data_IF_981949931904
#
_entry.id   IF_981949931904
#
_cell.length_a   1.000
_cell.length_b   1.000
_cell.length_c   1.000
_cell.angle_alpha   90.00
_cell.angle_beta   90.00
_cell.angle_gamma   90.00
#
_symmetry.space_group_name_H-M   'P 1'
#
loop_
_entity.id
_entity.type
_entity.pdbx_description
1 polymer ?
#
# COMPACT_ATOMS: atom_id res chain seq x y z
N UNK A 1 4.67 4.54 -32.12
CA UNK A 1 3.40 4.42 -31.98
C UNK A 1 3.28 3.46 -30.85
N UNK A 2 4.05 2.14 -30.11
CA UNK A 2 3.82 1.27 -29.19
C UNK A 2 4.50 1.91 -27.39
N UNK A 3 5.45 2.69 -27.86
CA UNK A 3 6.46 3.73 -26.87
C UNK A 3 5.11 4.80 -26.50
N UNK A 4 4.48 5.68 -27.29
CA UNK A 4 3.70 6.75 -26.80
C UNK A 4 2.63 6.75 -25.94
N UNK A 5 2.24 5.51 -25.21
CA UNK A 5 1.47 5.48 -24.62
C UNK A 5 2.28 5.82 -23.43
N UNK A 6 3.40 4.85 -22.66
CA UNK A 6 3.89 4.49 -21.78
C UNK A 6 4.83 6.48 -21.71
N UNK A 7 5.22 6.77 -22.88
CA UNK A 7 5.99 8.46 -22.39
C UNK A 7 4.64 9.27 -22.48
N UNK A 8 3.79 9.02 -22.95
CA UNK A 8 2.72 10.02 -22.46
C UNK A 8 2.36 10.21 -21.19
N UNK A 9 2.20 8.92 -20.55
CA UNK A 9 1.76 8.04 -19.08
C UNK A 9 3.09 8.83 -18.13
N UNK A 10 3.88 9.15 -18.36
CA UNK A 10 5.70 9.37 -17.83
C UNK A 10 5.26 11.08 -17.77
N UNK A 11 4.98 11.38 -19.37
CA UNK A 11 4.94 13.19 -19.16
C UNK A 11 4.43 14.39 -18.43
N UNK A 12 3.29 13.47 -17.54
CA UNK A 12 2.34 13.73 -16.26
C UNK A 12 3.22 13.69 -14.67
N UNK A 13 4.17 13.52 -14.83
CA UNK A 13 5.28 13.50 -13.27
C UNK A 13 6.34 14.44 -13.95
N UNK A 14 6.93 14.89 -12.62
CA UNK A 14 8.30 15.63 -12.81
C UNK A 14 9.18 14.31 -12.85
N UNK A 15 10.27 15.31 -14.06
CA UNK A 15 11.50 14.20 -14.40
C UNK A 15 12.50 14.83 -14.18
N UNK A 16 12.67 16.13 -13.13
CA UNK A 16 13.95 16.63 -13.76
C UNK A 16 15.33 16.01 -12.63
N UNK A 17 14.48 15.27 -11.65
CA UNK A 17 15.69 14.35 -11.08
C UNK A 17 15.78 13.03 -11.47
N UNK A 18 17.09 12.10 -11.25
CA UNK A 18 17.03 10.66 -11.30
C UNK A 18 15.76 10.32 -10.74
N UNK A 19 15.76 10.74 -9.16
CA UNK A 19 14.77 10.03 -8.09
C UNK A 19 13.46 10.21 -8.62
N UNK A 20 13.22 11.29 -9.50
CA UNK A 20 11.40 11.72 -9.62
C UNK A 20 11.53 11.14 -10.76
N UNK A 21 12.27 10.51 -11.88
CA UNK A 21 12.43 9.79 -12.71
C UNK A 21 11.95 8.86 -12.50
N UNK A 22 12.59 7.61 -11.63
CA UNK A 22 12.85 6.38 -10.60
C UNK A 22 11.04 6.68 -10.53
N UNK A 23 10.84 7.50 -9.69
CA UNK A 23 9.43 7.20 -9.01
C UNK A 23 8.36 7.28 -9.74
N UNK A 24 7.93 8.23 -11.20
CA UNK A 24 7.62 8.31 -12.41
C UNK A 24 7.85 7.32 -12.82
N UNK A 25 8.67 6.38 -13.12
CA UNK A 25 8.41 4.89 -13.81
C UNK A 25 8.01 3.74 -12.72
N UNK A 26 7.91 3.90 -11.59
CA UNK A 26 7.86 3.06 -11.03
C UNK A 26 6.17 3.20 -11.00
N UNK A 27 5.33 4.13 -10.69
CA UNK A 27 3.98 4.62 -10.66
C UNK A 27 3.48 5.13 -11.69
N UNK A 28 3.84 4.47 -13.08
CA UNK A 28 3.79 4.12 -14.07
C UNK A 28 3.38 2.85 -14.82
N UNK A 29 4.10 1.73 -14.59
CA UNK A 29 4.06 0.72 -14.35
C UNK A 29 3.38 -0.26 -13.06
N UNK A 30 2.73 0.54 -12.10
CA UNK A 30 1.92 0.06 -10.80
C UNK A 30 0.47 0.31 -12.08
N UNK A 31 0.32 1.35 -12.83
CA UNK A 31 -0.99 1.89 -13.48
C UNK A 31 -1.28 0.61 -14.01
N UNK A 32 0.18 0.52 -14.98
CA UNK A 32 -0.11 -0.87 -16.30
C UNK A 32 -0.43 -2.01 -15.35
N UNK A 33 0.12 -2.72 -14.41
CA UNK A 33 -0.35 -3.61 -13.41
C UNK A 33 -1.96 -3.99 -13.33
N UNK A 34 -1.97 -2.86 -12.71
CA UNK A 34 -3.71 -2.46 -12.54
C UNK A 34 -4.08 -2.40 -13.93
N UNK A 35 -3.90 -2.00 -14.95
CA UNK A 35 -4.45 -2.12 -16.16
C UNK A 35 -4.58 -3.75 -17.04
N UNK A 36 -3.60 -4.20 -16.58
CA UNK A 36 -3.40 -5.74 -16.55
C UNK A 36 -4.63 -6.51 -16.04
N UNK A 37 -4.42 -6.30 -14.29
CA UNK A 37 -5.85 -6.96 -13.33
C UNK A 37 -6.73 -7.10 -13.81
N UNK A 38 -7.39 -5.03 -14.08
CA UNK A 38 -8.59 -5.11 -14.65
C UNK A 38 -9.03 -5.97 -16.04
N UNK A 39 -8.07 -5.97 -17.09
CA UNK A 39 -8.90 -6.57 -18.61
C UNK A 39 -8.68 -8.24 -17.82
N UNK A 40 -7.86 -8.85 -17.40
CA UNK A 40 -8.24 -10.55 -16.18
C UNK A 40 -8.96 -10.73 -15.21
N UNK A 41 -10.10 -9.77 -15.11
CA UNK A 41 -10.85 -9.68 -14.21
C UNK A 41 -10.59 -9.77 -12.60
N UNK A 42 -9.06 -9.52 -12.39
CA UNK A 42 -8.84 -9.62 -11.10
C UNK A 42 -10.05 -9.25 -9.67
N UNK A 43 -10.71 -7.60 -9.98
CA UNK A 43 -11.20 -7.09 -9.43
C UNK A 43 -12.64 -7.56 -8.69
N UNK A 44 -13.03 -8.71 -9.68
CA UNK A 44 -13.84 -9.56 -9.39
C UNK A 44 -13.95 -10.23 -8.08
N UNK A 45 -12.54 -10.34 -7.43
CA UNK A 45 -12.49 -11.76 -6.45
C UNK A 45 -11.57 -10.91 -5.44
N UNK A 46 -10.88 -9.56 -5.83
CA UNK A 46 -9.75 -8.85 -5.14
C UNK A 46 -10.20 -7.64 -5.10
N UNK A 47 -9.69 -6.71 -4.10
CA UNK A 47 -9.66 -5.10 -3.77
C UNK A 47 -7.96 -4.90 -3.54
N UNK A 48 -7.70 -3.81 -4.05
CA UNK A 48 -6.69 -3.06 -4.30
C UNK A 48 -6.64 -2.37 -2.48
N UNK A 49 -5.51 -2.14 -2.07
CA UNK A 49 -5.32 -1.81 -0.84
C UNK A 49 -4.21 -1.13 -0.76
N UNK A 50 -3.81 -0.69 0.67
CA UNK A 50 -2.24 -0.18 1.30
C UNK A 50 -1.50 1.62 0.87
N UNK A 51 -0.82 1.24 0.59
CA UNK A 51 0.30 2.93 0.55
C UNK A 51 0.49 3.22 -1.02
N UNK A 52 0.03 2.05 -1.88
CA UNK A 52 0.16 2.33 -3.65
C UNK A 52 -1.60 2.75 -3.80
N UNK A 53 -2.04 2.03 -3.38
CA UNK A 53 -4.06 2.58 -3.51
C UNK A 53 -3.74 4.42 -2.98
N UNK A 54 -3.33 4.49 -1.59
CA UNK A 54 -3.56 5.93 -1.27
C UNK A 54 -2.93 6.84 -1.92
N UNK A 55 -2.02 6.69 -2.76
CA UNK A 55 -1.32 7.50 -3.34
C UNK A 55 -1.12 7.38 -4.87
N UNK A 56 -2.17 6.64 -5.66
CA UNK A 56 -2.97 6.55 -6.69
C UNK A 56 -4.01 7.05 -7.08
N UNK A 57 -4.80 6.63 -5.59
CA UNK A 57 -6.39 7.29 -5.70
C UNK A 57 -6.70 8.38 -5.13
N UNK A 58 -6.23 8.74 -3.87
CA UNK A 58 -6.16 9.61 -2.65
C UNK A 58 -5.14 10.73 -2.99
N UNK A 59 -3.95 11.10 -3.47
CA UNK A 59 -2.98 11.72 -3.69
C UNK A 59 -1.89 11.93 -2.20
N UNK A 60 -2.16 10.96 -1.64
CA UNK A 60 -0.63 10.51 -0.74
C UNK A 60 0.95 11.23 -1.34
N UNK A 61 1.60 11.96 -0.93
CA UNK A 61 2.33 12.37 -1.07
C UNK A 61 3.71 12.21 -1.35
N UNK A 62 4.12 10.83 -0.33
CA UNK A 62 4.75 10.20 0.15
C UNK A 62 5.06 9.05 -1.06
N UNK A 63 6.07 8.84 -1.32
CA UNK A 63 6.37 7.38 -2.54
C UNK A 63 5.92 5.97 -2.12
N UNK A 64 5.06 5.54 -2.62
CA UNK A 64 5.18 3.34 -2.26
C UNK A 64 5.25 2.54 -3.62
N UNK A 65 6.02 1.58 -3.34
CA UNK A 65 7.35 0.92 -4.26
C UNK A 65 5.96 -0.38 -4.22
N UNK A 66 5.35 -0.97 -3.62
CA UNK A 66 4.48 -2.61 -3.25
C UNK A 66 3.15 -2.20 -3.45
N UNK A 67 2.86 -3.36 -3.89
CA UNK A 67 1.11 -3.56 -4.71
C UNK A 67 0.74 -4.38 -3.41
N UNK A 68 -0.69 -3.85 -2.78
CA UNK A 68 -1.50 -4.69 -2.03
C UNK A 68 -2.53 -5.02 -2.30
N UNK A 69 -3.23 -5.93 -2.58
CA UNK A 69 -4.71 -6.71 -2.52
C UNK A 69 -4.77 -7.24 -1.28
N UNK A 70 -6.40 -7.38 -0.90
CA UNK A 70 -6.96 -8.65 -0.37
C UNK A 70 -8.02 -9.42 -1.14
N UNK A 71 -8.12 -10.63 -1.02
CA UNK A 71 -9.67 -11.15 -1.60
C UNK A 71 -10.65 -10.63 -0.72
N UNK A 72 -12.00 -10.77 -1.58
CA UNK A 72 -13.30 -10.06 -1.46
C UNK A 72 -13.36 -11.49 -0.13
N UNK A 73 -13.12 -12.99 -0.07
CA UNK A 73 -13.68 -13.96 0.52
C UNK A 73 -12.37 -14.39 0.50
N UNK A 74 -12.31 -14.97 1.84
CA UNK A 74 -11.11 -16.61 1.65
C UNK A 74 -11.24 -17.29 0.83
N UNK A 75 -9.99 -17.66 0.19
CA UNK A 75 -10.10 -18.48 -0.65
C UNK A 75 -8.46 -19.40 -0.54
N UNK A 76 -8.35 -20.15 0.20
CA UNK A 76 -7.07 -21.03 0.01
C UNK A 76 -6.63 -21.94 -1.07
N UNK A 77 -7.36 -21.68 -2.57
CA UNK A 77 -7.11 -22.27 -3.65
C UNK A 77 -7.02 -21.52 -4.41
N UNK A 78 -7.25 -19.91 -3.94
CA UNK A 78 -6.93 -18.84 -5.01
C UNK A 78 -5.03 -18.89 -5.95
N UNK A 79 -4.51 -18.55 -7.14
CA UNK A 79 -4.11 -18.47 -7.60
C UNK A 79 -3.85 -17.32 -8.53
N UNK A 80 -3.16 -16.46 -8.13
CA UNK A 80 -2.21 -15.57 -9.12
C UNK A 80 -1.87 -15.41 -10.40
N UNK A 81 -1.63 -16.83 -10.62
CA UNK A 81 -0.90 -16.92 -11.59
C UNK A 81 -1.67 -17.01 -12.90
N UNK A 82 -3.61 -17.01 -13.07
CA UNK A 82 -3.96 -16.95 -13.78
C UNK A 82 -4.45 -15.26 -14.48
N UNK A 83 -3.71 -14.43 -13.75
CA UNK A 83 -3.86 -13.00 -13.84
C UNK A 83 -2.41 -12.62 -15.00
N UNK A 84 -1.34 -13.37 -14.92
CA UNK A 84 0.19 -12.89 -15.37
C UNK A 84 0.17 -12.63 -17.25
N UNK A 85 -0.63 -13.34 -18.00
CA UNK A 85 -1.14 -13.03 -19.33
C UNK A 85 -1.58 -11.53 -18.99
N UNK A 86 -2.46 -11.33 -18.64
CA UNK A 86 -3.32 -10.03 -19.11
C UNK A 86 -2.02 -8.88 -18.64
N UNK A 87 -1.54 -9.20 -17.30
CA UNK A 87 -0.56 -8.40 -17.17
C UNK A 87 0.89 -8.08 -17.88
N UNK A 88 1.25 -9.25 -18.68
CA UNK A 88 2.11 -9.09 -19.57
C UNK A 88 1.78 -8.55 -20.89
N UNK A 89 0.61 -8.72 -21.30
CA UNK A 89 -0.31 -8.54 -22.19
C UNK A 89 -0.09 -6.66 -22.27
N UNK A 90 -0.95 -5.90 -21.08
CA UNK A 90 -0.80 -5.08 -20.88
C UNK A 90 0.45 -3.86 -21.12
N UNK A 91 1.56 -4.76 -20.75
CA UNK A 91 3.18 -4.39 -21.26
C UNK A 91 3.44 -4.22 -22.75
N UNK A 92 3.12 -5.50 -22.78
CA UNK A 92 2.92 -5.84 -24.17
C UNK A 92 2.72 -4.72 -25.50
N UNK A 93 1.57 -4.29 -25.13
CA UNK A 93 0.86 -3.15 -25.97
C UNK A 93 1.64 -2.27 -25.56
N UNK A 94 2.37 -1.47 -25.00
CA UNK A 94 3.12 -0.29 -24.79
C UNK A 94 4.69 -1.07 -25.27
N UNK A 95 5.00 -1.77 -25.70
CA UNK A 95 6.06 -1.95 -26.43
C UNK A 95 7.67 -2.66 -25.01
N UNK A 96 6.93 -2.89 -23.90
CA UNK A 96 7.63 -3.42 -22.81
C UNK A 96 7.53 -4.89 -22.58
N UNK A 97 8.94 -5.23 -22.02
CA UNK A 97 8.84 -6.76 -21.81
C UNK A 97 9.03 -7.00 -19.96
N UNK A 98 8.13 -7.88 -19.35
CA UNK A 98 7.89 -7.98 -18.72
C UNK A 98 8.29 -9.66 -17.96
N UNK A 99 8.26 -9.97 -16.70
CA UNK A 99 8.75 -11.25 -15.70
C UNK A 99 7.82 -10.92 -14.78
N UNK A 100 6.99 -12.15 -14.31
CA UNK A 100 6.38 -12.40 -13.11
C UNK A 100 6.85 -13.49 -12.21
N UNK A 101 7.11 -13.56 -11.23
CA UNK A 101 7.75 -14.48 -10.65
C UNK A 101 6.76 -14.70 -9.14
N UNK A 102 6.62 -15.67 -8.75
CA UNK A 102 5.80 -15.96 -7.32
C UNK A 102 7.03 -16.46 -6.59
N UNK A 103 7.33 -15.26 -5.24
CA UNK A 103 8.70 -15.61 -4.60
C UNK A 103 8.31 -16.55 -3.42
N UNK A 104 9.03 -18.05 -3.62
CA UNK A 104 9.19 -19.09 -2.89
C UNK A 104 9.38 -18.92 -1.35
N UNK A 105 8.08 -18.76 -0.22
CA UNK A 105 8.32 -18.08 1.10
C UNK A 105 9.46 -18.74 1.55
N UNK A 106 10.19 -20.25 1.31
CA UNK A 106 11.31 -20.22 2.04
C UNK A 106 12.44 -19.65 1.91
N UNK A 107 12.29 -18.37 0.94
CA UNK A 107 13.29 -17.61 0.34
C UNK A 107 13.42 -16.22 1.27
N UNK A 108 12.41 -15.98 2.25
CA UNK A 108 11.75 -14.45 2.23
C UNK A 108 13.31 -14.12 3.72
N UNK A 109 14.08 -13.49 3.29
CA UNK A 109 14.73 -13.26 4.48
C UNK A 109 13.74 -12.69 6.20
N UNK A 110 14.95 -12.71 7.21
CA UNK A 110 13.69 -12.65 8.58
C UNK A 110 13.26 -11.30 8.84
N UNK A 111 13.41 -10.46 7.75
CA UNK A 111 12.84 -8.99 7.70
C UNK A 111 11.58 -9.03 7.04
N UNK A 112 11.85 -9.60 5.81
CA UNK A 112 10.25 -10.21 5.25
C UNK A 112 9.41 -11.06 5.43
N UNK A 113 10.32 -11.97 6.44
CA UNK A 113 8.87 -13.63 6.96
C UNK A 113 8.55 -12.52 7.87
N UNK A 114 8.41 -11.67 8.77
CA UNK A 114 7.80 -10.92 9.92
C UNK A 114 6.66 -10.33 9.71
N UNK A 115 6.64 -9.52 7.84
CA UNK A 115 5.73 -9.19 7.98
C UNK A 115 4.51 -9.73 6.88
N UNK A 116 4.84 -10.98 6.31
CA UNK A 116 4.36 -11.44 5.21
C UNK A 116 3.48 -12.77 6.29
N UNK A 117 2.22 -12.58 6.17
CA UNK A 117 1.48 -13.92 6.46
C UNK A 117 1.87 -14.50 6.01
N UNK A 118 1.34 -15.76 6.60
CA UNK A 118 1.03 -17.71 5.76
C UNK A 118 0.10 -17.49 5.04
N UNK A 119 -0.96 -16.63 4.72
CA UNK A 119 -1.47 -16.46 4.05
C UNK A 119 -1.65 -15.23 2.83
N UNK A 120 -0.22 -14.86 2.84
CA UNK A 120 -0.55 -14.17 1.83
C UNK A 120 0.72 -14.37 0.76
N UNK A 121 0.21 -14.16 -0.88
CA UNK A 121 1.00 -14.77 -1.57
C UNK A 121 1.98 -13.33 -2.11
N UNK A 122 3.10 -13.75 -2.83
CA UNK A 122 4.13 -12.71 -2.61
C UNK A 122 4.51 -12.76 -4.45
N UNK A 123 4.46 -11.83 -5.51
CA UNK A 123 5.29 -11.68 -6.94
C UNK A 123 5.97 -10.70 -7.30
N UNK A 124 7.36 -10.74 -7.80
CA UNK A 124 7.92 -9.88 -8.04
C UNK A 124 7.89 -9.60 -9.69
N UNK A 125 6.96 -8.58 -10.04
CA UNK A 125 7.33 -8.19 -11.55
C UNK A 125 8.47 -7.48 -11.93
N UNK A 126 9.52 -7.73 -12.86
CA UNK A 126 10.60 -7.39 -13.17
C UNK A 126 10.80 -6.94 -14.66
N UNK A 127 11.07 -6.01 -15.07
CA UNK A 127 11.42 -5.19 -16.59
C UNK A 127 12.38 -5.51 -17.00
N UNK A 128 12.35 -6.27 -17.94
CA UNK A 128 13.95 -6.51 -19.20
C UNK A 128 14.81 -4.77 -19.28
N UNK A 129 14.37 -4.07 -19.46
CA UNK A 129 14.85 -2.98 -19.94
C UNK A 129 15.05 -1.97 -18.65
N UNK A 130 14.23 -1.88 -17.53
CA UNK A 130 14.55 -1.44 -16.12
C UNK A 130 14.80 -2.08 -15.24
N UNK A 131 16.26 -3.18 -15.26
CA UNK A 131 16.38 -3.74 -14.19
C UNK A 131 16.29 -3.89 -13.19
N UNK A 132 16.42 -2.00 -12.65
CA UNK A 132 16.64 -1.54 -11.32
C UNK A 132 15.34 -1.35 -10.87
N UNK A 133 14.44 -1.61 -10.83
CA UNK A 133 12.62 -1.81 -10.79
C UNK A 133 12.42 -2.74 -10.72
N UNK A 134 11.65 -3.38 -9.69
CA UNK A 134 10.74 -4.31 -9.15
C UNK A 134 10.31 -3.95 -8.39
N UNK A 135 8.73 -4.27 -8.96
CA UNK A 135 7.24 -3.90 -7.93
C UNK A 135 6.96 -5.27 -7.56
N UNK A 136 6.14 -5.41 -6.10
CA UNK A 136 6.17 -6.56 -5.21
C UNK A 136 4.37 -6.41 -5.54
N UNK A 137 3.63 -7.79 -5.82
CA UNK A 137 2.43 -7.59 -5.87
C UNK A 137 2.32 -8.24 -4.19
N UNK A 138 1.26 -8.29 -3.50
CA UNK A 138 1.17 -9.04 -2.23
C UNK A 138 -0.41 -9.36 -2.39
N UNK A 139 -1.19 -10.93 -2.06
CA UNK A 139 -2.26 -10.96 -2.26
C UNK A 139 -2.82 -12.01 -1.12
N UNK A 140 -3.57 -11.28 -0.13
CA UNK A 140 -4.20 -11.72 1.48
C UNK A 140 -5.04 -13.02 0.82
N UNK A 141 -4.90 -13.78 0.83
CA UNK A 141 -5.66 -15.13 0.55
C UNK A 141 -7.07 -15.39 1.88
N UNK A 142 -6.43 -15.19 3.03
CA UNK A 142 -7.11 -14.61 3.96
C UNK A 142 -7.37 -13.37 4.89
N UNK A 143 -7.92 -12.66 4.25
CA UNK A 143 -8.28 -11.61 4.70
C UNK A 143 -9.27 -11.68 5.86
N UNK A 144 -8.88 -10.30 6.55
CA UNK A 144 -9.75 -10.08 7.77
C UNK A 144 -10.95 -9.47 6.95
N UNK A 145 -12.00 -9.81 7.37
CA UNK A 145 -13.24 -9.22 6.31
C UNK A 145 -13.55 -7.80 7.19
N UNK A 146 -15.27 -7.23 7.14
CA UNK A 146 -15.94 -6.37 7.69
C UNK A 146 -15.39 -5.06 6.85
N UNK A 147 -14.96 -4.79 5.57
CA UNK A 147 -14.51 -4.02 5.04
C UNK A 147 -14.93 -3.47 3.70
N UNK A 148 -15.36 -2.56 3.34
CA UNK A 148 -16.28 -1.82 2.85
C UNK A 148 -14.94 -1.48 0.76
N UNK A 149 -16.00 -2.00 -0.45
CA UNK A 149 -14.87 -1.47 -1.47
C UNK A 149 -16.00 -1.00 -2.17
N UNK A 150 -14.93 0.34 -3.24
CA UNK A 150 -15.35 1.53 -4.09
C UNK A 150 -14.65 1.01 -5.53
N UNK A 151 -15.36 1.49 -6.46
CA UNK A 151 -14.75 1.51 -7.44
C UNK A 151 -14.50 2.92 -8.14
N UNK A 152 -12.87 2.80 -8.42
CA UNK A 152 -11.99 3.86 -8.54
C UNK A 152 -11.56 3.75 -10.42
N UNK A 153 -12.25 5.18 -10.92
CA UNK A 153 -11.80 5.25 -12.24
C UNK A 153 -10.13 5.77 -12.34
N UNK A 154 -9.45 4.78 -13.49
CA UNK A 154 -7.85 5.40 -13.57
C UNK A 154 -8.63 5.84 -15.46
N UNK A 155 -7.73 6.77 -16.31
CA UNK A 155 -8.07 7.32 -17.51
C UNK A 155 -6.73 6.49 -18.55
N UNK A 156 -6.13 6.02 -17.39
CA UNK A 156 -4.33 5.98 -18.24
C UNK A 156 -4.16 4.67 -17.60
N UNK A 157 -4.07 3.62 -18.76
CA UNK A 157 -3.63 3.96 -20.42
C UNK A 157 -4.49 3.70 -21.03
N UNK A 158 -5.51 3.21 -20.57
CA UNK A 158 -7.30 3.77 -20.97
C UNK A 158 -7.95 4.02 -19.83
N UNK A 159 -9.40 4.32 -20.38
CA UNK A 159 -10.04 4.44 -19.00
C UNK A 159 -10.47 2.29 -18.63
N UNK A 160 -10.38 2.36 -17.24
CA UNK A 160 -10.50 1.16 -16.43
C UNK A 160 -10.82 1.58 -14.70
N UNK A 161 -11.62 0.42 -14.31
CA UNK A 161 -11.55 0.56 -12.95
C UNK A 161 -11.06 -0.51 -12.15
N UNK A 162 -10.83 -0.14 -10.94
CA UNK A 162 -9.74 -0.74 -10.08
C UNK A 162 -11.05 -0.97 -8.78
N UNK A 163 -11.37 -2.00 -7.90
CA UNK A 163 -11.80 -2.40 -7.29
C UNK A 163 -10.37 -2.22 -5.95
N UNK A 164 -11.36 -1.06 -5.20
CA UNK A 164 -10.55 -0.76 -3.63
C UNK A 164 -11.08 -0.80 -2.65
N UNK A 165 -10.51 -0.74 -1.17
CA UNK A 165 -10.70 -1.07 -0.34
C UNK A 165 -11.18 0.78 -0.14
N UNK A 166 -12.46 1.17 0.39
CA UNK A 166 -13.25 2.47 0.97
C UNK A 166 -11.80 3.31 1.73
N UNK A 167 -11.78 4.14 1.68
CA UNK A 167 -10.60 5.25 2.41
C UNK A 167 -10.69 5.33 4.11
N UNK A 168 -12.10 5.05 4.56
CA UNK A 168 -12.44 4.54 6.07
C UNK A 168 -11.32 2.78 6.35
N UNK A 169 -10.98 1.79 5.27
CA UNK A 169 -10.89 0.88 5.49
C UNK A 169 -9.17 0.99 5.23
N UNK A 170 -8.84 1.50 4.30
CA UNK A 170 -7.82 2.25 4.58
C UNK A 170 -7.35 2.24 5.19
N UNK A 171 -7.84 3.78 6.46
CA UNK A 171 -7.40 3.59 7.23
C UNK A 171 -7.32 3.28 8.29
N UNK A 172 -8.06 2.05 8.47
CA UNK A 172 -8.22 1.17 9.67
C UNK A 172 -7.02 0.16 9.10
N UNK A 173 -6.76 -0.28 8.38
CA UNK A 173 -5.48 -0.96 7.73
C UNK A 173 -4.04 -0.49 8.33
N UNK A 174 -3.71 0.85 8.19
CA UNK A 174 -2.94 1.94 8.59
C UNK A 174 -2.39 1.94 10.21
N UNK A 175 -3.57 1.96 10.73
CA UNK A 175 -3.77 2.03 12.54
C UNK A 175 -3.58 0.93 13.33
N UNK A 176 -3.85 -0.35 11.94
CA UNK A 176 -3.38 -1.87 12.80
C UNK A 176 -1.89 -1.58 12.41
N UNK A 177 -1.35 -1.01 11.21
CA UNK A 177 0.32 -1.43 11.45
C UNK A 177 0.93 -0.74 12.03
N UNK A 178 0.29 1.22 12.48
CA UNK A 178 0.90 1.72 13.23
C UNK A 178 1.36 1.19 14.89
N UNK A 179 -0.07 1.06 14.76
CA UNK A 179 -0.01 0.01 16.57
C UNK A 179 0.58 -0.98 17.26
N UNK A 180 0.30 -2.35 15.74
CA UNK A 180 1.00 -3.60 16.27
C UNK A 180 2.02 -4.20 15.32
N UNK A 181 2.72 -3.41 14.53
CA UNK A 181 4.04 -4.06 14.26
C UNK A 181 5.01 -3.38 15.15
N UNK A 182 5.19 -4.54 15.50
CA UNK A 182 6.34 -5.06 17.02
C UNK A 182 7.63 -4.97 15.65
N UNK A 183 8.97 -4.12 15.78
CA UNK A 183 9.88 -4.40 15.16
C UNK A 183 10.82 -3.97 16.46
N UNK A 184 11.57 -4.90 16.80
CA UNK A 184 12.37 -4.84 18.15
C UNK A 184 13.14 -3.87 17.83
N UNK A 185 14.01 -2.89 17.09
CA UNK A 185 14.92 -1.97 17.36
C UNK A 185 14.45 -0.82 16.18
N UNK A 186 13.69 -1.04 15.28
CA UNK A 186 13.12 0.18 14.40
C UNK A 186 11.81 0.23 13.66
N UNK A 187 11.57 1.76 14.20
CA UNK A 187 10.14 2.11 13.49
C UNK A 187 9.82 2.56 11.92
N UNK A 188 9.00 2.33 11.71
CA UNK A 188 8.43 2.28 10.28
C UNK A 188 7.75 4.32 10.18
N UNK A 189 8.78 4.90 9.69
CA UNK A 189 7.93 6.39 9.49
C UNK A 189 7.08 6.18 8.52
N UNK A 190 7.12 5.32 7.62
CA UNK A 190 5.94 5.54 6.82
C UNK A 190 3.89 5.24 7.16
N UNK A 191 4.26 4.85 7.97
CA UNK A 191 3.06 4.59 9.07
C UNK A 191 2.52 5.32 9.47
N UNK A 192 3.41 6.83 10.40
CA UNK A 192 3.44 7.43 11.18
C UNK A 192 2.57 8.87 9.61
N UNK A 193 3.60 9.00 8.76
CA UNK A 193 3.24 9.52 7.88
C UNK A 193 1.91 9.96 7.17
N UNK A 194 0.97 8.39 7.00
CA UNK A 194 0.60 8.26 6.73
C UNK A 194 -0.95 8.38 7.61
N UNK A 195 -0.61 7.89 8.91
CA UNK A 195 -1.75 8.47 9.74
C UNK A 195 -1.59 9.88 9.77
N UNK A 196 -1.09 10.51 10.23
CA UNK A 196 -1.10 12.67 9.82
C UNK A 196 -1.89 12.55 8.41
N UNK A 197 -1.35 11.79 7.45
CA UNK A 197 -1.86 12.18 6.53
C UNK A 197 -4.03 11.61 6.73
N UNK A 198 -4.01 10.70 7.01
CA UNK A 198 -5.73 10.19 7.34
C UNK A 198 -6.19 11.84 8.38
N UNK A 199 -5.56 12.23 9.59
CA UNK A 199 -5.86 13.07 10.30
C UNK A 199 -5.97 14.02 9.51
N UNK A 200 -5.84 14.50 9.08
CA UNK A 200 -5.40 15.79 8.03
C UNK A 200 -6.65 15.96 7.27
N UNK A 201 -7.14 14.81 6.59
CA UNK A 201 -7.96 15.13 5.70
C UNK A 201 -9.22 14.51 6.35
N UNK A 202 -9.04 14.59 7.24
CA UNK A 202 -10.69 14.34 8.24
C UNK A 202 -11.10 13.09 8.20
N UNK A 203 -10.42 11.84 7.42
CA UNK A 203 -11.18 10.51 7.34
C UNK A 203 -11.30 10.13 9.00
N UNK A 204 -12.67 9.33 8.71
CA UNK A 204 -13.51 8.56 9.86
C UNK A 204 -12.40 7.43 9.46
N UNK A 205 -12.07 6.45 11.14
CA UNK A 205 -11.31 5.40 11.40
C UNK A 205 -12.83 4.43 11.05
N UNK A 206 -12.57 3.15 10.11
CA UNK A 206 -13.56 2.28 10.58
C UNK A 206 -13.14 1.21 11.53
N UNK A 207 -13.99 1.42 12.65
CA UNK A 207 -13.38 0.57 13.75
C UNK A 207 -13.83 -0.70 13.69
N UNK A 208 -15.06 -1.08 12.91
CA UNK A 208 -15.35 -2.55 12.66
C UNK A 208 -14.18 -3.38 12.02
N UNK A 209 -13.68 -2.86 10.80
CA UNK A 209 -13.07 -3.64 10.13
C UNK A 209 -11.56 -3.82 10.88
N UNK A 210 -11.12 -2.58 11.58
CA UNK A 210 -9.58 -2.29 12.73
C UNK A 210 -10.14 -3.47 13.61
N UNK A 211 -11.43 -3.41 14.31
CA UNK A 211 -11.36 -4.65 15.15
C UNK A 211 -11.11 -6.11 14.81
N UNK A 212 -11.98 -6.55 13.74
CA UNK A 212 -11.67 -7.52 12.81
C UNK A 212 -10.22 -7.78 12.72
N UNK A 213 -8.93 -6.95 12.12
CA UNK A 213 -7.72 -7.14 11.90
C UNK A 213 -7.42 -7.46 13.16
N UNK A 214 -7.34 -6.92 14.07
CA UNK A 214 -6.55 -7.28 15.71
C UNK A 214 -6.93 -8.91 16.17
N UNK A 215 -8.63 -8.89 16.04
CA UNK A 215 -8.90 -10.48 16.16
C UNK A 215 -8.33 -11.35 15.44
N UNK A 216 -8.48 -11.00 14.25
CA UNK A 216 -7.73 -11.88 13.57
C UNK A 216 -5.71 -11.92 13.38
N UNK A 217 -5.44 -11.01 13.29
CA UNK A 217 -3.88 -10.75 13.32
C UNK A 217 -3.45 -11.37 14.60
N UNK A 218 -3.93 -10.73 15.81
CA UNK A 218 -3.41 -10.40 17.12
C UNK A 218 -4.04 -11.22 18.22
N UNK A 219 -5.21 -11.90 17.62
CA UNK A 219 -6.52 -12.99 18.67
C UNK A 219 -6.51 -11.88 19.71
N UNK A 220 -6.91 -10.65 19.62
CA UNK A 220 -7.23 -9.30 20.26
C UNK A 220 -8.55 -8.71 20.02
N UNK A 221 -9.36 -8.94 21.12
CA UNK A 221 -10.75 -8.16 20.85
C UNK A 221 -10.10 -6.74 21.71
N UNK A 222 -10.51 -5.64 20.19
CA UNK A 222 -10.38 -4.36 20.85
C UNK A 222 -11.36 -3.30 21.57
N UNK A 223 -11.74 -2.76 22.02
CA UNK A 223 -12.72 -1.42 22.06
C UNK A 223 -11.77 -0.03 21.53
N UNK A 224 -12.54 0.79 21.39
CA UNK A 224 -12.43 2.11 20.82
C UNK A 224 -11.40 2.69 21.84
N UNK A 225 -11.50 2.42 23.09
CA UNK A 225 -10.78 3.08 24.16
C UNK A 225 -9.61 2.64 24.54
N UNK A 226 -9.42 0.96 24.37
CA UNK A 226 -8.28 0.12 24.26
C UNK A 226 -7.16 0.50 23.61
N UNK A 227 -7.85 0.56 21.99
CA UNK A 227 -6.92 0.77 20.82
C UNK A 227 -6.18 2.48 21.09
N UNK A 228 -7.21 2.78 21.42
CA UNK A 228 -7.24 4.67 21.73
C UNK A 228 -5.23 4.31 22.66
N UNK A 229 -5.84 3.86 24.30
CA UNK A 229 -4.58 3.55 24.55
C UNK A 229 -3.12 3.29 24.57
N UNK A 230 -3.34 2.11 23.45
CA UNK A 230 -2.62 1.68 22.36
C UNK A 230 -1.70 2.57 21.74
N UNK A 231 -2.46 3.30 21.14
CA UNK A 231 -2.40 3.99 19.79
C UNK A 231 -1.55 5.39 20.66
N UNK A 232 -1.98 5.81 22.56
CA UNK A 232 -1.11 6.93 22.37
C UNK A 232 0.36 6.20 22.96
N UNK A 233 0.10 4.98 23.79
CA UNK A 233 1.30 4.75 24.14
C UNK A 233 2.62 4.09 23.21
N UNK A 234 2.03 3.49 21.77
CA UNK A 234 3.05 3.65 20.71
C UNK A 234 3.35 5.07 20.16
N UNK A 235 2.64 5.65 20.58
CA UNK A 235 3.20 7.52 19.76
C UNK A 235 4.24 7.87 20.78
N UNK A 236 3.89 7.77 22.01
CA UNK A 236 4.64 8.34 23.16
C UNK A 236 5.90 8.00 23.40
N UNK A 237 6.34 7.04 23.42
CA UNK A 237 7.29 6.07 23.44
C UNK A 237 8.32 5.79 22.35
N UNK A 238 7.94 6.02 20.73
CA UNK A 238 8.83 5.50 19.65
C UNK A 238 9.93 6.77 19.92
N UNK A 239 11.10 6.15 19.49
CA UNK A 239 11.78 6.98 19.14
C UNK A 239 12.19 8.10 17.62
N UNK A 240 11.28 8.80 17.99
CA UNK A 240 11.09 10.23 16.73
C UNK A 240 12.13 10.28 15.94
N UNK A 241 13.34 10.41 16.38
CA UNK A 241 14.30 9.97 15.38
C UNK A 241 14.26 9.53 14.33
N UNK A 242 14.56 8.19 15.02
CA UNK A 242 14.26 6.94 13.71
C UNK A 242 13.06 6.93 12.88
N UNK A 243 12.02 7.53 13.58
CA UNK A 243 10.65 7.82 12.60
C UNK A 243 11.01 8.41 11.72
N UNK A 244 11.44 10.08 11.38
CA UNK A 244 11.76 11.03 10.57
C UNK A 244 13.17 10.05 9.73
N UNK A 245 13.70 9.49 9.93
CA UNK A 245 15.24 9.18 9.46
C UNK A 245 14.35 7.93 8.44
N UNK A 246 13.43 7.34 8.70
CA UNK A 246 12.75 5.82 7.66
C UNK A 246 12.11 6.57 7.23
N UNK A 247 11.05 7.67 7.40
CA UNK A 247 10.62 8.32 6.29
C UNK A 247 11.08 9.27 5.27
N UNK A 248 12.03 10.17 5.49
CA UNK A 248 12.83 10.77 5.54
C UNK A 248 13.14 10.67 3.17
N UNK A 249 13.64 9.30 2.95
CA UNK A 249 14.01 8.86 1.96
C UNK A 249 12.61 8.96 0.62
N UNK A 250 11.45 8.99 1.32
CA UNK A 250 9.77 8.88 0.48
C UNK A 250 9.11 10.21 0.53
N UNK A 251 9.65 11.47 1.42
CA UNK A 251 8.65 12.62 1.49
C UNK A 251 9.62 13.62 0.42
N UNK A 252 8.70 14.24 -0.17
CA UNK A 252 8.97 15.40 -1.33
C UNK A 252 9.32 16.82 -0.91
N UNK A 253 9.15 17.08 0.59
CA UNK A 253 9.77 18.32 1.33
C UNK A 253 9.99 17.50 2.69
N UNK A 254 11.19 17.52 3.36
CA UNK A 254 11.71 17.26 4.25
C UNK A 254 11.34 18.05 5.67
N UNK A 255 10.84 19.75 5.23
CA UNK A 255 10.58 20.24 6.23
C UNK A 255 9.10 20.03 6.92
N UNK A 256 8.13 19.47 5.89
CA UNK A 256 7.14 18.63 6.83
C UNK A 256 7.16 18.14 7.74
N UNK A 257 8.48 17.64 7.86
CA UNK A 257 8.84 16.25 9.24
C UNK A 257 9.43 17.53 10.42
N UNK A 258 9.79 18.67 10.40
CA UNK A 258 10.20 19.45 11.32
C UNK A 258 9.40 19.46 12.81
N UNK A 259 7.86 19.50 12.14
CA UNK A 259 7.14 20.01 13.71
C UNK A 259 6.50 18.41 14.46
N UNK A 260 7.47 17.57 13.66
CA UNK A 260 7.61 16.25 14.31
C UNK A 260 7.87 15.61 15.64
N UNK A 261 7.21 15.21 16.41
CA UNK A 261 7.49 15.45 17.69
C UNK A 261 6.25 14.54 18.35
N UNK A 262 6.64 13.11 19.36
CA UNK A 262 5.59 12.57 20.31
C UNK A 262 4.41 12.95 20.23
N UNK A 263 5.05 14.26 21.10
CA UNK A 263 3.11 15.23 21.41
C UNK A 263 2.85 15.45 20.63
N UNK A 264 2.90 15.81 19.45
CA UNK A 264 2.58 16.30 18.07
C UNK A 264 1.48 15.12 17.77
N UNK A 265 2.02 14.18 17.94
CA UNK A 265 1.18 12.57 16.98
C UNK A 265 0.49 12.05 18.14
N UNK A 266 0.38 12.61 19.25
CA UNK A 266 -0.43 12.13 20.57
C UNK A 266 -1.81 13.38 20.24
N UNK A 267 -1.77 14.21 19.91
CA UNK A 267 -2.19 15.57 19.65
C UNK A 267 -3.24 14.79 18.51
N UNK A 268 -2.46 14.22 18.01
CA UNK A 268 -3.39 13.91 16.30
C UNK A 268 -4.13 13.17 16.92
N UNK A 269 -3.93 11.78 17.87
CA UNK A 269 -4.59 10.69 18.11
C UNK A 269 -5.54 11.68 18.56
N UNK A 270 -5.71 12.25 19.54
CA UNK A 270 -7.24 12.46 19.74
C UNK A 270 -8.08 13.30 18.99
N UNK A 271 -7.68 14.00 17.65
CA UNK A 271 -8.65 13.98 16.60
C UNK A 271 -8.61 13.07 15.49
N UNK A 272 -8.47 11.64 15.80
CA UNK A 272 -9.14 10.43 15.33
C UNK A 272 -10.83 10.75 15.30
N UNK A 273 -11.41 10.36 14.41
CA UNK A 273 -12.57 9.87 14.59
C UNK A 273 -12.95 8.96 14.16
N UNK A 274 -13.48 8.08 15.39
CA UNK A 274 -14.23 6.37 14.88
C UNK A 274 -15.51 6.67 14.43
N UNK A 275 -15.91 5.74 13.28
CA UNK A 275 -16.77 5.60 13.09
C UNK A 275 -17.49 3.75 13.06
#
# INVERSE_FOLDING_TARGET
>A
MKNEIFDNMLSRYDLTTEQNKRNAIFEVNQQMILAGLYAGGFFESAAFYGGTCLRIFHGLQRFSEDMDFSLLTQDDKFDFTKYFPAIIDAFTMVGRKVEIKKKDKKNFGKVESAFLKDNTDVYDVTFQTEKSIKIKIEVDTCPPLNFKTEQKLLLQPHSFMTRCFTLPDLFAGKMHALVYRVWKNRVKGRDWYDFEWYVRHNVPLDFTHLAERCKQFNNEDITPELFTEKLIERLSTADIKQVKEDVLPFVRNPKELDIWSNDYFVQLAGMVRIE
#
